data_IF_882050157992
#
_entry.id   IF_882050157992
#
_cell.length_a   1.000
_cell.length_b   1.000
_cell.length_c   1.000
_cell.angle_alpha   90.00
_cell.angle_beta   90.00
_cell.angle_gamma   90.00
#
_symmetry.space_group_name_H-M   'P 1'
#
loop_
_entity.id
_entity.type
_entity.pdbx_description
1 polymer ?
#
# COMPACT_ATOMS: atom_id res chain seq x y z
N UNK A 1 -25.36 54.19 5.10
CA UNK A 1 -23.80 54.02 5.00
C UNK A 1 -23.58 52.98 4.23
N UNK A 2 -23.04 53.72 2.82
CA UNK A 2 -23.10 52.56 1.99
C UNK A 2 -21.57 51.61 2.28
N UNK A 3 -21.45 50.56 2.15
CA UNK A 3 -20.07 50.07 2.22
C UNK A 3 -19.05 49.88 1.30
N UNK A 4 -17.76 50.14 1.26
CA UNK A 4 -16.84 50.71 0.67
C UNK A 4 -16.50 49.26 0.31
N UNK A 5 -16.77 49.72 -1.39
CA UNK A 5 -15.94 48.68 -2.29
C UNK A 5 -14.85 48.96 -2.98
N UNK A 6 -14.27 47.80 -3.36
CA UNK A 6 -12.65 47.58 -4.10
C UNK A 6 -13.03 46.95 -5.46
N UNK A 7 -12.00 47.57 -6.46
CA UNK A 7 -11.64 46.94 -7.28
C UNK A 7 -10.82 45.54 -7.48
N UNK A 8 -11.23 44.33 -7.43
CA UNK A 8 -10.22 43.57 -7.26
C UNK A 8 -9.97 42.41 -8.47
N UNK A 9 -9.02 41.73 -8.81
CA UNK A 9 -8.63 41.16 -9.64
C UNK A 9 -7.99 40.05 -9.17
N UNK A 10 -8.74 39.06 -9.57
CA UNK A 10 -9.09 37.98 -9.12
C UNK A 10 -8.27 36.46 -10.29
N UNK A 11 -7.00 35.84 -9.61
CA UNK A 11 -6.83 34.93 -10.91
C UNK A 11 -7.31 33.24 -9.94
N UNK A 12 -7.29 32.67 -11.00
CA UNK A 12 -8.06 31.26 -10.75
C UNK A 12 -7.81 30.22 -11.89
N UNK A 13 -8.35 29.07 -12.27
CA UNK A 13 -7.87 28.06 -12.87
C UNK A 13 -8.91 28.43 -14.77
N UNK A 14 -9.42 29.53 -14.69
CA UNK A 14 -10.32 30.18 -15.78
C UNK A 14 -9.32 31.03 -15.95
N UNK A 15 -8.57 31.70 -15.19
CA UNK A 15 -7.78 32.96 -15.71
C UNK A 15 -7.76 34.03 -15.10
N UNK A 16 -7.89 35.49 -15.44
CA UNK A 16 -7.66 36.55 -14.57
C UNK A 16 -9.56 37.28 -14.94
N UNK A 17 -10.08 37.66 -13.44
CA UNK A 17 -11.64 38.50 -13.51
C UNK A 17 -10.96 39.67 -12.73
N UNK A 18 -11.94 40.30 -12.71
CA UNK A 18 -12.07 41.54 -12.10
C UNK A 18 -13.76 42.11 -11.41
N UNK A 19 -13.74 42.26 -10.45
CA UNK A 19 -15.17 42.13 -9.42
C UNK A 19 -15.02 43.51 -8.52
N UNK A 20 -16.03 44.11 -8.12
CA UNK A 20 -15.92 44.68 -7.36
C UNK A 20 -16.39 44.10 -5.71
N UNK A 21 -15.64 44.27 -5.17
CA UNK A 21 -16.08 43.58 -3.77
C UNK A 21 -16.21 44.62 -2.67
N UNK A 22 -16.47 44.03 -1.45
CA UNK A 22 -16.64 44.71 -0.13
C UNK A 22 -15.44 43.75 0.93
N UNK A 23 -14.70 44.70 1.82
CA UNK A 23 -13.32 43.77 2.33
C UNK A 23 -14.30 41.99 3.22
N UNK A 24 -15.21 41.93 3.47
CA UNK A 24 -15.91 40.74 3.91
C UNK A 24 -15.95 39.94 3.02
N UNK A 25 -16.36 40.63 1.51
CA UNK A 25 -16.27 39.53 0.45
C UNK A 25 -14.98 38.41 0.07
N UNK A 26 -13.78 40.10 0.20
CA UNK A 26 -12.59 39.28 -0.54
C UNK A 26 -12.50 38.29 0.75
N UNK A 27 -11.82 38.76 2.13
CA UNK A 27 -12.07 37.55 3.02
C UNK A 27 -12.78 36.05 2.63
N UNK A 28 -13.81 36.37 2.34
CA UNK A 28 -14.36 34.90 2.05
C UNK A 28 -14.06 34.77 1.00
N UNK A 29 -13.82 35.08 0.13
CA UNK A 29 -13.27 34.89 -1.08
C UNK A 29 -11.70 33.95 -1.43
N UNK A 30 -11.33 34.34 -0.56
CA UNK A 30 -9.51 34.70 -0.07
C UNK A 30 -9.55 33.13 1.03
N UNK A 31 -10.64 32.87 1.40
CA UNK A 31 -10.82 31.72 2.26
C UNK A 31 -11.35 30.58 1.27
N UNK A 32 -12.27 30.83 0.16
CA UNK A 32 -12.67 29.73 -0.78
C UNK A 32 -11.90 28.79 -1.23
N UNK A 33 -10.71 29.09 -1.35
CA UNK A 33 -9.35 28.60 -1.73
C UNK A 33 -8.10 28.53 -0.65
N UNK A 34 -8.27 27.28 -0.21
CA UNK A 34 -6.68 26.79 -0.20
C UNK A 34 -5.20 27.34 -0.22
N UNK A 35 -5.46 28.13 0.43
CA UNK A 35 -3.36 29.13 0.83
C UNK A 35 -3.70 30.32 -0.21
N UNK A 36 -4.74 30.88 -0.47
CA UNK A 36 -4.72 32.03 -1.65
C UNK A 36 -3.99 33.13 -1.00
N UNK A 37 -3.07 34.02 -1.98
CA UNK A 37 -2.63 35.31 -1.81
C UNK A 37 -2.92 36.08 -1.79
N UNK A 38 -3.13 37.45 -0.57
CA UNK A 38 -3.85 38.53 -1.10
C UNK A 38 -2.85 40.21 -1.22
N UNK A 39 -2.96 40.41 -2.29
CA UNK A 39 -1.95 41.14 -2.04
C UNK A 39 -2.65 42.78 -2.37
N UNK A 40 -2.17 43.92 -1.93
CA UNK A 40 -2.50 44.96 -1.88
C UNK A 40 -1.38 46.16 -1.89
N UNK A 41 -1.69 46.60 -3.20
CA UNK A 41 -0.05 47.83 -3.96
C UNK A 41 0.62 46.99 -3.78
N UNK A 42 1.19 45.87 -3.79
CA UNK A 42 2.15 44.78 -4.20
C UNK A 42 2.11 44.36 -2.71
N UNK A 43 1.99 44.64 -1.86
CA UNK A 43 2.48 43.76 -0.61
C UNK A 43 1.32 42.62 -0.02
N UNK A 44 1.99 41.70 -0.15
CA UNK A 44 1.19 40.42 0.47
C UNK A 44 0.62 40.91 2.11
N UNK A 45 -0.88 40.49 2.07
CA UNK A 45 -1.78 40.63 3.52
C UNK A 45 -2.54 39.34 3.85
N UNK A 46 -2.19 39.30 5.48
CA UNK A 46 -3.10 38.33 5.66
C UNK A 46 -4.39 38.66 5.40
N UNK A 47 -5.79 37.95 5.00
CA UNK A 47 -7.12 37.67 5.29
C UNK A 47 -7.50 37.88 6.65
N UNK A 48 -7.22 37.93 7.49
CA UNK A 48 -7.71 38.31 8.77
C UNK A 48 -7.32 39.81 9.09
N UNK A 49 -6.30 40.24 8.35
CA UNK A 49 -6.05 41.79 8.81
C UNK A 49 -6.86 42.48 8.19
N UNK A 50 -7.32 42.49 6.92
CA UNK A 50 -8.34 43.17 6.04
C UNK A 50 -9.32 43.86 6.92
N UNK A 51 -9.76 43.38 7.87
CA UNK A 51 -10.95 44.14 8.77
C UNK A 51 -10.51 45.45 9.33
N UNK A 52 -9.74 45.42 9.73
CA UNK A 52 -8.69 46.51 10.54
C UNK A 52 -8.30 47.72 9.48
N UNK A 53 -7.85 47.35 8.13
CA UNK A 53 -6.79 47.99 7.20
C UNK A 53 -7.76 49.00 6.97
N UNK A 54 -6.99 50.00 6.91
CA UNK A 54 -7.38 51.33 6.44
C UNK A 54 -6.65 51.32 4.91
N UNK A 55 -7.63 50.79 3.49
CA UNK A 55 -7.11 50.47 2.30
C UNK A 55 -7.72 52.07 1.35
N UNK A 56 -7.09 52.14 0.67
CA UNK A 56 -7.38 53.62 -0.23
C UNK A 56 -8.36 52.64 -1.76
N UNK A 57 -9.26 53.64 -1.55
CA UNK A 57 -10.12 53.61 -2.95
C UNK A 57 -9.58 53.30 -3.81
N UNK A 58 -8.51 53.79 -4.39
CA UNK A 58 -7.79 53.33 -5.53
C UNK A 58 -6.44 52.26 -5.17
N UNK A 59 -6.57 52.14 -4.08
CA UNK A 59 -5.79 50.93 -3.99
C UNK A 59 -5.71 49.21 -4.87
N UNK A 60 -5.11 48.83 -5.58
CA UNK A 60 -4.89 47.93 -6.38
C UNK A 60 -4.73 46.05 -5.54
N UNK A 61 -6.20 45.97 -5.09
CA UNK A 61 -6.21 44.55 -4.46
C UNK A 61 -6.35 43.15 -5.72
N UNK A 62 -5.18 42.35 -5.34
CA UNK A 62 -5.10 41.11 -5.99
C UNK A 62 -5.37 39.71 -5.41
N UNK A 63 -6.25 39.20 -5.63
CA UNK A 63 -6.20 37.57 -4.86
C UNK A 63 -5.55 36.47 -5.97
N UNK A 64 -4.83 35.70 -5.65
CA UNK A 64 -3.74 35.11 -6.39
C UNK A 64 -4.05 34.04 -5.68
N UNK A 65 -5.00 32.49 -6.38
CA UNK A 65 -4.24 31.18 -5.82
C UNK A 65 -3.44 31.05 -5.34
N UNK A 66 -3.11 29.97 -4.35
CA UNK A 66 -1.47 29.49 -4.14
C UNK A 66 -0.66 29.62 -5.14
N UNK A 67 0.75 29.86 -4.82
CA UNK A 67 1.49 29.56 -5.60
C UNK A 67 2.21 28.45 -4.77
N UNK A 68 1.38 27.28 -5.02
CA UNK A 68 2.20 26.03 -4.88
C UNK A 68 3.45 26.25 -5.79
N UNK A 69 5.04 26.38 -5.22
CA UNK A 69 5.89 25.98 -6.18
C UNK A 69 5.73 24.92 -5.78
N UNK A 70 5.42 23.79 -6.99
CA UNK A 70 6.01 22.56 -6.80
C UNK A 70 5.48 21.59 -6.17
N UNK A 71 4.13 21.40 -5.36
CA UNK A 71 4.10 20.58 -4.20
C UNK A 71 2.20 20.28 -4.64
N UNK A 72 2.35 20.37 -6.16
CA UNK A 72 0.95 19.22 -6.35
C UNK A 72 1.54 18.77 -7.98
N UNK A 73 2.32 18.54 -8.01
CA UNK A 73 2.56 17.17 -9.09
C UNK A 73 2.37 16.16 -8.80
N UNK A 74 0.72 15.63 -9.41
CA UNK A 74 0.60 14.13 -9.09
C UNK A 74 1.84 13.42 -9.21
N UNK A 75 2.26 12.49 -8.20
CA UNK A 75 3.79 11.86 -8.29
C UNK A 75 3.21 11.40 -10.09
N UNK A 76 4.60 10.90 -10.93
CA UNK A 76 4.05 10.55 -11.99
C UNK A 76 4.14 9.38 -11.86
N UNK A 77 2.86 8.82 -12.50
CA UNK A 77 2.87 7.09 -12.34
C UNK A 77 3.37 6.89 -13.27
N UNK A 78 4.13 5.54 -13.17
CA UNK A 78 4.71 4.65 -14.04
C UNK A 78 4.20 3.10 -14.61
N UNK A 79 3.96 2.42 -15.58
CA UNK A 79 3.54 1.27 -15.83
C UNK A 79 4.68 0.46 -15.29
N UNK A 80 4.21 -0.69 -14.55
CA UNK A 80 4.60 -1.70 -14.25
C UNK A 80 3.90 -3.31 -14.37
N UNK A 81 5.27 -4.22 -14.83
CA UNK A 81 4.97 -5.49 -15.21
C UNK A 81 4.93 -6.40 -14.22
N UNK A 82 3.78 -6.52 -13.59
CA UNK A 82 3.61 -7.60 -12.00
C UNK A 82 3.17 -8.75 -12.63
N UNK A 83 4.26 -9.77 -12.01
CA UNK A 83 4.52 -11.43 -12.55
C UNK A 83 3.26 -12.02 -11.40
N UNK A 84 1.76 -12.66 -12.27
CA UNK A 84 1.38 -13.25 -10.99
C UNK A 84 0.67 -14.17 -11.69
N UNK A 85 -0.54 -15.35 -11.63
CA UNK A 85 -0.76 -16.27 -12.17
C UNK A 85 -1.22 -16.58 -13.33
N UNK A 86 -1.23 -15.34 -14.04
CA UNK A 86 -1.82 -14.99 -15.45
C UNK A 86 -0.87 -15.06 -16.67
N UNK A 87 0.38 -15.01 -16.08
CA UNK A 87 1.81 -14.44 -16.47
C UNK A 87 2.27 -12.86 -16.10
N UNK A 88 1.78 -12.39 -16.24
CA UNK A 88 2.03 -11.19 -16.10
C UNK A 88 1.01 -10.26 -16.00
N UNK A 89 0.72 -9.35 -15.33
CA UNK A 89 -0.82 -7.74 -15.28
C UNK A 89 -0.21 -6.68 -15.51
N UNK A 90 -0.54 -5.53 -16.19
CA UNK A 90 0.02 -4.29 -16.15
C UNK A 90 -0.55 -3.46 -14.54
N UNK A 91 0.29 -2.71 -14.02
CA UNK A 91 -0.23 -1.69 -13.37
C UNK A 91 0.36 -0.69 -13.38
N UNK A 92 -0.20 0.92 -12.94
CA UNK A 92 0.00 1.86 -13.09
C UNK A 92 0.51 1.89 -11.25
N UNK A 93 1.94 2.28 -11.10
CA UNK A 93 2.45 2.69 -9.62
C UNK A 93 3.16 3.95 -9.64
N UNK A 94 2.97 4.73 -8.55
CA UNK A 94 3.87 6.29 -8.35
C UNK A 94 5.44 6.00 -7.99
N UNK A 95 6.21 6.45 -7.57
CA UNK A 95 7.47 6.06 -7.22
C UNK A 95 7.34 5.99 -5.12
N UNK A 96 6.37 6.33 -4.76
CA UNK A 96 6.54 5.79 -3.35
C UNK A 96 5.85 4.47 -3.66
N UNK A 97 5.00 4.29 -4.38
CA UNK A 97 4.36 2.74 -4.14
C UNK A 97 5.23 1.85 -4.55
N UNK A 98 6.11 2.51 -5.86
CA UNK A 98 7.52 0.98 -5.81
C UNK A 98 8.71 1.01 -4.63
N UNK A 99 8.54 2.15 -4.29
CA UNK A 99 9.68 1.76 -2.94
C UNK A 99 8.62 0.59 -1.99
N UNK A 100 7.67 0.94 -1.54
CA UNK A 100 6.61 0.17 -0.69
C UNK A 100 7.28 -1.17 -1.04
N UNK A 101 6.76 -1.56 -2.67
CA UNK A 101 6.55 -2.98 -3.45
C UNK A 101 8.15 -3.57 -2.74
N UNK A 102 8.87 -2.75 -3.05
CA UNK A 102 10.23 -3.33 -3.14
C UNK A 102 10.77 -3.51 -1.59
N UNK A 103 10.31 -2.55 -1.01
CA UNK A 103 10.19 -3.09 0.96
C UNK A 103 9.28 -4.29 1.37
N UNK A 104 8.53 -4.60 0.27
CA UNK A 104 7.68 -5.82 0.71
C UNK A 104 8.74 -7.05 0.49
N UNK A 105 8.89 -8.29 1.93
CA UNK A 105 9.47 -9.26 1.54
C UNK A 105 8.89 -9.87 0.39
N UNK A 106 9.41 -10.55 0.12
CA UNK A 106 9.33 -11.56 -1.15
C UNK A 106 8.85 -10.98 -2.37
N UNK A 107 9.30 -9.62 -2.44
CA UNK A 107 8.80 -8.91 -3.77
C UNK A 107 10.35 -8.29 -4.14
N UNK A 108 10.75 -8.94 -5.43
CA UNK A 108 11.83 -8.10 -6.34
C UNK A 108 10.99 -6.99 -7.48
N UNK A 109 11.40 -5.84 -7.25
CA UNK A 109 11.70 -5.05 -8.30
C UNK A 109 12.98 -4.50 -9.10
N UNK A 110 12.08 -4.59 -10.50
CA UNK A 110 13.45 -4.42 -11.53
C UNK A 110 13.22 -3.01 -12.26
N UNK A 111 14.26 -2.28 -12.67
CA UNK A 111 14.14 -1.28 -13.30
C UNK A 111 15.48 -1.41 -14.42
N UNK A 112 14.96 -1.46 -15.80
CA UNK A 112 15.94 -1.87 -16.87
C UNK A 112 16.56 -2.87 -16.49
N UNK A 113 15.81 -4.30 -16.67
CA UNK A 113 16.42 -5.61 -16.29
C UNK A 113 17.35 -5.73 -15.42
N UNK A 114 17.33 -4.50 -14.09
CA UNK A 114 18.36 -4.56 -12.97
C UNK A 114 17.85 -4.43 -12.19
N UNK A 115 18.12 -5.54 -11.07
CA UNK A 115 17.29 -5.71 -9.63
C UNK A 115 17.87 -4.42 -8.57
N UNK A 116 16.70 -3.50 -8.44
CA UNK A 116 16.83 -2.60 -7.36
C UNK A 116 16.33 -2.85 -5.66
N UNK A 117 17.28 -2.37 -4.79
CA UNK A 117 16.98 -2.13 -3.72
C UNK A 117 15.70 -1.06 -2.80
N UNK A 118 14.72 -0.97 -2.43
CA UNK A 118 13.99 -0.19 -1.80
C UNK A 118 14.74 1.65 -1.80
N UNK A 119 16.23 1.02 -0.76
CA UNK A 119 16.94 2.42 -0.67
C UNK A 119 17.62 2.82 -2.39
N UNK A 120 17.98 2.09 -3.31
CA UNK A 120 18.32 2.61 -4.52
C UNK A 120 17.16 3.33 -5.42
N UNK A 121 15.94 2.43 -5.11
CA UNK A 121 15.14 3.68 -5.69
C UNK A 121 14.63 4.59 -4.85
N UNK A 122 14.47 5.15 -3.59
CA UNK A 122 14.45 6.49 -3.15
C UNK A 122 15.38 7.44 -3.79
N UNK A 123 16.72 6.80 -4.16
CA UNK A 123 17.45 7.99 -4.53
C UNK A 123 17.82 7.77 -5.45
N UNK A 124 17.33 6.90 -6.67
CA UNK A 124 17.39 7.03 -8.19
C UNK A 124 16.32 7.65 -8.88
N UNK A 125 16.91 8.35 -10.05
CA UNK A 125 15.45 8.67 -11.08
C UNK A 125 15.14 8.12 -11.78
N UNK A 126 14.15 7.90 -12.13
CA UNK A 126 13.35 6.87 -13.12
C UNK A 126 12.65 7.92 -14.11
N UNK A 127 13.37 7.05 -15.46
CA UNK A 127 12.48 7.78 -17.01
C UNK A 127 11.33 7.04 -17.13
N UNK A 128 10.07 8.35 -17.52
CA UNK A 128 9.26 7.16 -18.21
C UNK A 128 9.17 6.61 -19.06
N UNK A 129 10.45 6.12 -19.71
CA UNK A 129 10.72 5.36 -20.75
C UNK A 129 11.28 3.52 -20.04
N UNK A 130 11.41 4.21 -18.80
CA UNK A 130 12.36 2.91 -18.27
C UNK A 130 11.21 1.91 -17.95
N UNK A 131 11.82 0.54 -18.47
CA UNK A 131 11.09 -0.52 -17.77
C UNK A 131 10.95 -1.37 -16.53
N UNK A 132 9.85 -1.20 -15.70
CA UNK A 132 10.08 -1.30 -14.51
C UNK A 132 8.78 -2.85 -14.30
N UNK A 133 8.84 -3.67 -13.36
CA UNK A 133 8.77 -5.19 -13.39
C UNK A 133 9.13 -5.15 -11.80
N UNK A 134 7.60 -5.81 -11.45
CA UNK A 134 7.92 -6.53 -10.21
C UNK A 134 7.72 -8.15 -10.01
N UNK A 135 8.50 -8.72 -9.50
CA UNK A 135 8.34 -10.22 -9.51
C UNK A 135 8.07 -10.45 -8.30
N UNK A 136 7.01 -11.44 -8.13
CA UNK A 136 7.29 -12.45 -6.78
C UNK A 136 8.56 -12.92 -7.10
N UNK A 137 9.17 -13.03 -5.38
CA UNK A 137 10.48 -13.67 -4.61
C UNK A 137 10.31 -14.95 -5.69
N UNK A 138 11.31 -15.41 -6.72
CA UNK A 138 11.49 -16.57 -6.72
C UNK A 138 11.64 -17.06 -5.17
N UNK A 139 10.30 -18.15 -4.61
CA UNK A 139 10.37 -19.44 -3.76
C UNK A 139 10.63 -20.80 -4.80
N UNK A 140 12.13 -20.74 -5.07
CA UNK A 140 12.77 -21.42 -5.91
C UNK A 140 11.90 -22.55 -4.83
N UNK A 141 11.17 -23.78 -5.87
CA UNK A 141 9.89 -24.83 -5.53
C UNK A 141 10.44 -25.33 -4.29
N UNK A 142 10.48 -24.68 -3.12
CA UNK A 142 9.67 -25.50 -1.99
C UNK A 142 8.08 -25.24 -2.31
N UNK A 143 7.22 -25.93 -2.97
CA UNK A 143 6.30 -26.65 -2.36
C UNK A 143 6.83 -27.75 -1.06
N UNK A 144 6.10 -26.93 -0.09
CA UNK A 144 6.89 -27.16 1.75
C UNK A 144 5.90 -28.96 1.03
N UNK A 145 6.73 -29.96 1.10
CA UNK A 145 7.05 -31.62 0.37
C UNK A 145 5.63 -31.32 1.48
N UNK A 146 4.27 -32.26 0.76
CA UNK A 146 3.04 -32.15 1.21
C UNK A 146 2.86 -33.81 0.91
N UNK A 147 1.94 -34.28 1.84
CA UNK A 147 1.97 -35.72 2.45
C UNK A 147 0.57 -35.60 2.66
N UNK A 148 0.30 -37.07 2.20
CA UNK A 148 -1.16 -37.61 2.02
C UNK A 148 -1.29 -38.28 3.65
N UNK A 149 -1.56 -37.76 4.46
CA UNK A 149 -2.47 -38.08 6.01
C UNK A 149 -3.71 -38.91 5.93
N UNK A 150 -3.48 -39.90 6.41
CA UNK A 150 -4.88 -40.40 7.08
C UNK A 150 -5.03 -40.36 8.41
N UNK A 151 -6.90 -39.42 8.30
CA UNK A 151 -6.68 -39.56 9.41
C UNK A 151 -8.18 -40.18 10.14
N UNK A 152 -8.17 -40.97 11.15
CA UNK A 152 -9.15 -41.69 12.06
C UNK A 152 -10.27 -40.99 12.42
N UNK A 153 -11.77 -40.92 11.57
CA UNK A 153 -12.79 -39.84 11.76
C UNK A 153 -13.87 -40.69 12.22
N UNK A 154 -15.22 -40.42 12.91
CA UNK A 154 -16.36 -41.30 12.15
C UNK A 154 -16.73 -41.61 11.26
N UNK A 155 -17.06 -41.39 10.09
CA UNK A 155 -16.71 -41.91 8.84
C UNK A 155 -15.70 -43.54 8.59
N UNK A 156 -14.66 -43.78 9.60
CA UNK A 156 -13.57 -44.74 9.55
C UNK A 156 -12.38 -44.22 9.49
N UNK A 157 -12.05 -43.32 8.26
CA UNK A 157 -10.79 -43.00 7.89
C UNK A 157 -11.04 -41.63 6.44
N UNK A 158 -10.70 -40.79 6.46
CA UNK A 158 -10.21 -39.74 5.72
C UNK A 158 -8.67 -39.35 5.52
N UNK A 159 -8.82 -39.10 4.22
CA UNK A 159 -7.51 -38.55 3.34
C UNK A 159 -7.27 -36.91 3.39
N UNK A 160 -5.85 -36.44 3.57
CA UNK A 160 -5.93 -35.06 3.78
C UNK A 160 -4.46 -34.73 3.38
N UNK A 161 -4.02 -33.90 2.29
CA UNK A 161 -2.79 -33.51 2.14
C UNK A 161 -2.74 -31.95 2.76
N UNK A 162 -1.49 -32.12 3.25
CA UNK A 162 -0.79 -31.31 4.25
C UNK A 162 0.60 -31.49 4.67
N UNK A 163 1.08 -30.16 5.00
CA UNK A 163 2.88 -30.21 5.37
C UNK A 163 2.80 -30.69 6.36
N UNK A 164 4.33 -30.62 6.69
CA UNK A 164 4.68 -31.23 7.61
C UNK A 164 4.47 -30.34 8.93
N UNK A 165 4.22 -28.79 8.63
CA UNK A 165 3.72 -27.97 9.56
C UNK A 165 2.60 -27.94 10.06
N UNK A 166 1.67 -28.21 9.20
CA UNK A 166 0.12 -28.32 9.18
C UNK A 166 -0.31 -29.80 10.26
N UNK A 167 0.84 -30.76 9.44
CA UNK A 167 0.50 -32.23 10.72
C UNK A 167 0.81 -31.87 11.71
N UNK A 168 2.14 -31.36 11.81
CA UNK A 168 2.60 -31.13 13.78
C UNK A 168 1.42 -30.41 14.38
N UNK A 169 0.81 -29.84 13.62
CA UNK A 169 0.10 -28.59 14.22
C UNK A 169 -1.43 -28.90 14.90
N UNK A 170 -1.95 -29.61 13.34
CA UNK A 170 -3.09 -30.76 13.73
C UNK A 170 -2.88 -31.60 14.80
N UNK A 171 -1.63 -32.49 14.46
CA UNK A 171 -1.56 -33.43 16.09
C UNK A 171 -1.52 -32.65 17.49
N UNK A 172 -1.15 -31.07 17.43
CA UNK A 172 -0.75 -31.00 18.59
C UNK A 172 -2.33 -30.20 19.11
N UNK A 173 -3.48 -29.89 18.08
CA UNK A 173 -4.23 -29.46 18.26
C UNK A 173 -5.29 -30.17 18.96
N UNK A 174 -5.09 -31.96 18.67
CA UNK A 174 -5.78 -33.25 18.53
C UNK A 174 -5.40 -34.01 19.98
N UNK A 175 -5.81 -33.23 21.05
CA UNK A 175 -5.30 -34.50 22.56
C UNK A 175 -5.48 -35.70 22.38
N UNK A 176 -4.82 -36.24 22.86
CA UNK A 176 -4.46 -38.14 22.48
C UNK A 176 -4.31 -38.10 21.40
N UNK A 177 -4.44 -37.70 20.18
CA UNK A 177 -3.91 -37.88 19.04
C UNK A 177 -2.54 -38.99 19.04
N UNK A 178 -2.64 -40.06 18.07
CA UNK A 178 -1.34 -40.39 17.97
C UNK A 178 -0.83 -40.41 16.76
N UNK A 179 0.32 -40.02 15.87
CA UNK A 179 0.98 -40.41 15.12
C UNK A 179 1.50 -41.36 14.45
N UNK A 180 1.84 -42.02 13.47
CA UNK A 180 2.22 -42.88 12.40
C UNK A 180 2.93 -42.68 11.55
N UNK A 181 3.84 -43.09 11.31
CA UNK A 181 4.37 -43.35 9.68
C UNK A 181 5.34 -44.41 9.49
N UNK A 182 4.79 -45.27 8.70
CA UNK A 182 5.15 -46.28 8.44
C UNK A 182 5.37 -47.56 9.41
N UNK A 183 3.28 -47.55 9.70
CA UNK A 183 3.03 -48.24 10.87
C UNK A 183 3.96 -48.09 11.72
N UNK A 184 5.01 -46.88 11.91
CA UNK A 184 5.80 -47.13 13.68
C UNK A 184 4.89 -45.89 14.22
N UNK A 185 4.76 -45.66 15.48
CA UNK A 185 4.47 -44.25 16.31
C UNK A 185 5.66 -43.43 16.79
N UNK A 186 4.99 -42.48 15.98
CA UNK A 186 6.23 -41.54 16.29
C UNK A 186 5.61 -40.43 17.54
N UNK A 187 5.99 -39.66 18.39
CA UNK A 187 5.81 -38.35 18.85
C UNK A 187 5.49 -37.25 18.17
N UNK A 188 4.82 -36.79 18.83
CA UNK A 188 4.74 -35.58 18.13
C UNK A 188 6.20 -34.47 17.94
N UNK A 189 6.45 -34.18 19.32
CA UNK A 189 7.60 -33.74 19.64
C UNK A 189 9.03 -34.16 18.44
N UNK A 190 9.22 -34.97 18.56
CA UNK A 190 10.28 -36.18 17.44
C UNK A 190 9.59 -35.89 15.95
N UNK A 191 8.90 -35.43 15.51
CA UNK A 191 8.19 -35.24 14.20
C UNK A 191 8.54 -34.32 13.81
N UNK A 192 9.28 -33.71 13.87
CA UNK A 192 10.35 -32.37 13.90
C UNK A 192 11.68 -32.45 13.32
N UNK A 193 12.14 -33.55 13.59
CA UNK A 193 13.58 -34.00 13.62
C UNK A 193 13.40 -35.30 12.14
N UNK A 194 12.26 -35.67 11.95
CA UNK A 194 11.85 -37.09 11.06
C UNK A 194 11.93 -36.71 9.76
N UNK A 195 12.69 -37.04 8.95
CA UNK A 195 12.19 -37.41 7.56
C UNK A 195 11.38 -37.87 7.05
N UNK A 196 10.42 -37.21 6.51
CA UNK A 196 8.69 -37.41 5.89
C UNK A 196 8.92 -37.98 4.26
N UNK A 197 10.46 -37.42 3.56
CA UNK A 197 10.26 -37.65 2.36
C UNK A 197 9.74 -39.17 1.27
N UNK A 198 10.25 -39.53 1.83
CA UNK A 198 10.01 -41.31 1.94
C UNK A 198 9.28 -42.29 2.69
N UNK A 199 8.23 -41.23 3.74
CA UNK A 199 6.91 -42.03 4.16
C UNK A 199 6.53 -42.90 3.25
N UNK A 200 6.01 -43.93 3.44
CA UNK A 200 4.87 -44.18 2.64
C UNK A 200 3.58 -43.76 3.05
N UNK A 201 3.41 -43.99 4.05
CA UNK A 201 1.93 -43.71 4.81
C UNK A 201 2.27 -43.14 5.70
N UNK A 202 1.87 -41.92 6.63
CA UNK A 202 1.38 -41.06 7.83
C UNK A 202 0.00 -41.22 7.93
N UNK A 203 -0.08 -41.31 9.30
CA UNK A 203 -1.71 -41.71 10.17
C UNK A 203 -1.79 -40.65 11.06
N UNK A 204 -3.12 -40.28 11.49
CA UNK A 204 -3.55 -39.39 12.77
C UNK A 204 -4.65 -40.36 13.40
N UNK A 205 -4.02 -41.13 14.36
CA UNK A 205 -5.37 -41.44 15.09
C UNK A 205 -6.13 -41.16 16.19
N UNK A 206 -6.86 -40.87 16.59
CA UNK A 206 -7.37 -40.43 17.94
C UNK A 206 -7.17 -41.31 19.11
N UNK A 207 -6.79 -41.28 20.19
CA UNK A 207 -6.63 -41.58 21.42
C UNK A 207 -7.52 -42.85 21.64
N UNK A 208 -7.06 -44.27 21.90
CA UNK A 208 -8.12 -44.92 22.66
C UNK A 208 -8.83 -44.72 23.39
N UNK A 209 -10.15 -43.75 23.51
CA UNK A 209 -10.76 -44.13 24.57
C UNK A 209 -11.42 -45.72 25.20
N UNK A 210 -10.87 -45.75 26.14
CA UNK A 210 -11.36 -46.74 26.28
C UNK A 210 -12.90 -46.87 26.57
N UNK A 211 -14.01 -47.70 26.38
CA UNK A 211 -15.32 -47.47 26.61
C UNK A 211 -15.70 -47.77 28.26
N UNK A 212 -16.70 -47.26 28.67
CA UNK A 212 -16.92 -46.89 30.18
C UNK A 212 -17.14 -48.14 30.59
#
# INVERSE_FOLDING_TARGET
MSEKKYIVEIADSTGHSVVEMTAPEIVEKATESEGSWIFIDNRLVNANELEGMEIGTDSKIRIMPGIVGGLEKEEPSYTVEVADNTGHSIVEMTKSELVETASTQGTWLFVDDKMVSATELQSMEIESSSRLRAMPGLVGGIDEDTFIVEIADETGHSEVKMTKPELIEHANNCQGTWVFVDNRMVSTADLSGIDLRDAQKIRLMPGLVGGN
#
